data_IF_317496061566
#
_entry.id   IF_317496061566
#
_cell.length_a   1.000
_cell.length_b   1.000
_cell.length_c   1.000
_cell.angle_alpha   90.00
_cell.angle_beta   90.00
_cell.angle_gamma   90.00
#
_symmetry.space_group_name_H-M   'P 1'
#
loop_
_entity.id
_entity.type
_entity.pdbx_description
1 polymer ?
#
# COMPACT_ATOMS: atom_id res chain seq x y z
N UNK A 1 33.05 2.79 -84.85
CA UNK A 1 31.65 2.99 -85.15
C UNK A 1 31.02 2.29 -84.36
N UNK A 2 29.77 2.69 -83.24
CA UNK A 2 28.87 3.40 -83.33
C UNK A 2 28.39 2.02 -83.68
N UNK A 3 26.89 1.38 -83.42
CA UNK A 3 26.07 1.57 -83.05
C UNK A 3 25.27 0.70 -81.98
N UNK A 4 24.95 0.89 -80.72
CA UNK A 4 23.84 1.09 -80.25
C UNK A 4 22.67 -0.23 -79.45
N UNK A 5 22.50 -0.50 -78.63
CA UNK A 5 21.01 -0.89 -77.67
C UNK A 5 20.25 -2.06 -77.59
N UNK A 6 20.63 -2.22 -76.75
CA UNK A 6 19.44 -3.55 -75.72
C UNK A 6 18.83 -2.91 -74.60
N UNK A 7 18.46 -2.08 -73.72
CA UNK A 7 18.44 -1.48 -72.72
C UNK A 7 17.04 -2.31 -72.45
N UNK A 8 17.18 -3.10 -71.53
CA UNK A 8 15.81 -3.86 -70.84
C UNK A 8 15.45 -3.07 -69.63
N UNK A 9 13.96 -2.80 -69.51
CA UNK A 9 13.66 -1.89 -68.96
C UNK A 9 13.29 -2.72 -67.32
N UNK A 10 13.91 -2.40 -66.25
CA UNK A 10 13.53 -2.45 -64.77
C UNK A 10 12.43 -1.76 -64.10
N UNK A 11 11.63 -2.80 -64.60
CA UNK A 11 10.23 -2.35 -63.30
C UNK A 11 10.81 -2.74 -61.91
N UNK A 12 11.07 -1.32 -61.58
CA UNK A 12 10.43 -1.04 -59.95
C UNK A 12 9.41 -1.60 -59.79
N UNK A 13 9.09 -2.40 -58.43
CA UNK A 13 7.56 -2.71 -58.45
C UNK A 13 7.53 -1.49 -56.94
N UNK A 14 6.63 -0.85 -57.22
CA UNK A 14 6.42 0.12 -55.55
C UNK A 14 5.66 -0.72 -54.61
N UNK A 15 6.43 -1.53 -53.90
CA UNK A 15 5.26 -2.31 -52.90
C UNK A 15 5.00 -0.88 -52.25
N UNK A 16 3.51 -0.55 -52.39
CA UNK A 16 2.56 0.06 -51.30
C UNK A 16 2.38 -0.77 -50.29
N UNK A 17 3.20 -0.57 -49.07
CA UNK A 17 2.80 -1.44 -47.84
C UNK A 17 1.94 -0.81 -46.86
N UNK A 18 -0.01 -1.47 -46.89
CA UNK A 18 -1.00 -0.57 -46.34
C UNK A 18 -0.45 -0.17 -45.01
N UNK A 19 -0.90 1.01 -44.61
CA UNK A 19 -0.36 1.79 -43.57
C UNK A 19 -1.92 1.19 -42.48
N UNK A 20 -2.09 -0.24 -41.92
CA UNK A 20 -2.92 -0.92 -40.98
C UNK A 20 -3.13 0.12 -40.03
N UNK A 21 -3.84 1.21 -39.48
CA UNK A 21 -4.16 1.90 -38.63
C UNK A 21 -4.71 0.97 -37.64
N UNK A 22 -4.04 0.15 -36.95
CA UNK A 22 -4.86 -0.70 -35.76
C UNK A 22 -5.35 0.43 -34.50
N UNK A 23 -6.58 0.89 -34.82
CA UNK A 23 -7.68 1.06 -33.91
C UNK A 23 -7.89 0.60 -33.63
N UNK A 24 -7.34 0.80 -31.71
CA UNK A 24 -7.87 -0.16 -30.59
C UNK A 24 -9.20 -0.17 -29.77
N UNK A 25 -9.89 -1.00 -30.88
CA UNK A 25 -11.12 -1.05 -29.88
C UNK A 25 -11.37 -0.33 -28.56
N UNK A 26 -11.80 0.33 -28.29
CA UNK A 26 -12.15 0.52 -27.27
C UNK A 26 -12.99 -0.07 -25.98
N UNK A 27 -13.40 -1.49 -26.59
CA UNK A 27 -13.79 -2.69 -26.07
C UNK A 27 -12.94 -3.31 -25.57
N UNK A 28 -11.73 -2.98 -25.76
CA UNK A 28 -10.56 -3.97 -25.29
C UNK A 28 -10.09 -3.54 -24.35
N UNK A 29 -10.33 -2.28 -23.83
CA UNK A 29 -9.83 -1.46 -22.48
C UNK A 29 -10.31 -2.28 -21.21
N UNK A 30 -8.74 -2.82 -20.70
CA UNK A 30 -9.05 -3.14 -19.10
C UNK A 30 -10.33 -2.15 -18.25
N UNK A 31 -11.21 -2.84 -17.82
CA UNK A 31 -11.90 -1.59 -16.73
C UNK A 31 -10.99 -1.03 -16.07
N UNK A 32 -10.95 0.44 -16.52
CA UNK A 32 -10.78 1.54 -15.72
C UNK A 32 -11.45 1.94 -14.25
N UNK A 33 -10.74 1.92 -13.28
CA UNK A 33 -11.05 2.17 -11.93
C UNK A 33 -11.27 3.68 -11.72
N UNK A 34 -12.66 3.79 -11.74
CA UNK A 34 -13.55 5.01 -11.40
C UNK A 34 -14.17 5.27 -10.39
N UNK A 35 -14.73 6.49 -10.00
CA UNK A 35 -15.06 7.05 -8.84
C UNK A 35 -16.77 6.13 -8.15
N UNK A 36 -16.92 5.19 -9.18
CA UNK A 36 -18.05 4.66 -7.94
C UNK A 36 -17.59 3.03 -7.61
N UNK A 37 -16.73 2.28 -7.85
CA UNK A 37 -15.67 1.21 -6.83
C UNK A 37 -15.08 2.03 -6.05
N UNK A 38 -14.22 3.11 -6.16
CA UNK A 38 -13.11 4.04 -5.15
C UNK A 38 -14.62 3.98 -4.13
N UNK A 39 -15.66 4.54 -4.36
CA UNK A 39 -16.63 5.03 -2.92
C UNK A 39 -16.88 3.81 -2.47
N UNK A 40 -17.20 2.65 -3.14
CA UNK A 40 -17.92 1.11 -2.35
C UNK A 40 -16.62 1.01 -1.20
N UNK A 41 -15.21 1.38 -2.01
CA UNK A 41 -14.14 0.59 -1.03
C UNK A 41 -13.74 1.86 -0.03
N UNK A 42 -13.83 2.90 -0.15
CA UNK A 42 -13.71 3.67 1.30
C UNK A 42 -14.81 3.87 1.82
N UNK A 43 -16.08 3.63 1.63
CA UNK A 43 -17.36 2.99 2.19
C UNK A 43 -17.02 1.35 3.17
N UNK A 44 -16.46 0.35 2.60
CA UNK A 44 -15.99 -0.84 3.43
C UNK A 44 -14.80 -0.28 4.60
N UNK A 45 -13.57 0.47 4.25
CA UNK A 45 -12.40 0.98 4.87
C UNK A 45 -13.09 1.80 6.13
N UNK A 46 -14.30 3.20 6.27
CA UNK A 46 -15.13 4.12 6.87
C UNK A 46 -15.54 2.96 7.68
N UNK A 47 -16.36 1.78 7.06
CA UNK A 47 -16.92 1.30 8.18
C UNK A 47 -16.03 0.34 9.00
N UNK A 48 -15.23 0.10 9.04
CA UNK A 48 -14.04 -1.00 9.99
C UNK A 48 -13.08 0.36 10.19
N UNK A 49 -12.38 1.48 10.26
CA UNK A 49 -10.97 1.45 10.85
C UNK A 49 -11.12 2.17 12.17
N UNK A 50 -12.49 3.01 12.73
CA UNK A 50 -13.18 2.71 13.73
C UNK A 50 -13.80 2.17 14.35
N UNK A 51 -14.03 0.89 13.75
CA UNK A 51 -15.14 -0.02 14.77
C UNK A 51 -14.16 -0.83 15.70
N UNK A 52 -14.12 -0.96 16.47
CA UNK A 52 -13.55 -1.91 17.80
C UNK A 52 -13.47 -3.14 17.23
N UNK A 53 -14.95 -3.76 17.58
CA UNK A 53 -15.21 -5.49 17.62
C UNK A 53 -16.05 -5.82 16.78
N UNK A 54 -15.70 -7.20 15.95
CA UNK A 54 -15.15 -8.25 16.92
C UNK A 54 -13.52 -7.83 16.58
N UNK A 55 -12.66 -8.30 17.37
CA UNK A 55 -11.11 -7.68 16.84
C UNK A 55 -10.06 -8.93 17.19
N UNK A 56 -9.42 -9.07 16.62
CA UNK A 56 -8.38 -10.36 16.42
C UNK A 56 -7.29 -9.66 16.84
N UNK A 57 -6.80 -10.24 18.46
CA UNK A 57 -5.39 -10.23 18.71
C UNK A 57 -4.66 -11.24 18.83
N UNK A 58 -3.16 -10.98 18.11
CA UNK A 58 -2.38 -11.65 18.51
C UNK A 58 -0.81 -11.04 18.73
N UNK A 59 -0.50 -11.62 20.23
CA UNK A 59 0.32 -11.18 20.86
C UNK A 59 0.91 -11.86 22.09
N UNK A 60 2.42 -12.21 22.25
CA UNK A 60 2.35 -12.61 23.97
C UNK A 60 1.92 -12.34 24.87
N UNK A 61 1.38 -12.77 26.03
CA UNK A 61 1.19 -11.72 27.46
C UNK A 61 2.08 -12.25 27.66
N UNK A 62 3.11 -11.23 28.45
CA UNK A 62 4.03 -11.51 29.77
C UNK A 62 3.65 -11.63 31.20
N UNK A 63 2.46 -10.97 31.16
CA UNK A 63 1.45 -10.83 32.60
C UNK A 63 0.51 -10.30 32.14
N UNK A 64 -0.70 -10.01 33.30
CA UNK A 64 -1.59 -9.42 33.53
C UNK A 64 -1.88 -8.17 32.89
N UNK A 65 -0.78 -7.19 32.91
CA UNK A 65 -0.84 -6.02 32.18
C UNK A 65 -0.93 -5.92 30.75
N UNK A 66 -0.69 -6.86 30.22
CA UNK A 66 -0.74 -6.89 28.63
C UNK A 66 -1.95 -7.30 28.28
N UNK A 67 -2.73 -7.61 28.79
CA UNK A 67 -4.46 -8.08 28.41
C UNK A 67 -5.26 -6.47 28.45
N UNK A 68 -5.47 -5.75 27.23
CA UNK A 68 -6.31 -4.55 27.72
C UNK A 68 -6.73 -4.49 26.14
N UNK A 69 -7.99 -3.93 25.91
CA UNK A 69 -8.69 -3.67 24.39
C UNK A 69 -8.69 -3.16 23.46
N UNK A 70 -8.26 -2.97 22.31
CA UNK A 70 -7.53 -2.60 21.34
C UNK A 70 -7.24 -1.53 21.69
N UNK A 71 -7.95 -0.55 21.50
CA UNK A 71 -7.77 1.16 22.11
C UNK A 71 -6.69 1.21 22.54
N UNK A 72 -6.98 0.17 23.90
CA UNK A 72 -5.76 0.79 24.50
C UNK A 72 -4.24 0.34 24.11
N UNK A 73 -4.17 -1.15 23.60
CA UNK A 73 -3.04 -1.40 22.92
C UNK A 73 -2.59 -1.13 22.01
N UNK A 74 -3.23 -0.77 20.65
CA UNK A 74 -2.95 0.18 20.06
C UNK A 74 -4.06 1.04 18.90
N UNK A 75 -3.96 2.11 19.61
CA UNK A 75 -4.59 3.59 20.02
C UNK A 75 -4.93 3.94 18.01
N UNK A 76 -4.12 4.06 16.95
CA UNK A 76 -3.86 4.30 15.37
C UNK A 76 -4.47 3.23 15.05
N UNK A 77 -4.54 2.02 14.93
CA UNK A 77 -4.93 0.84 14.25
C UNK A 77 -5.75 0.28 14.63
N UNK A 78 -6.63 0.17 16.02
CA UNK A 78 -7.57 -0.74 17.08
C UNK A 78 -8.57 -1.62 16.29
N UNK A 79 -9.32 -0.28 14.99
CA UNK A 79 -10.40 -1.07 14.38
C UNK A 79 -10.16 -2.16 13.55
N UNK A 80 -11.25 -2.12 12.48
CA UNK A 80 -11.20 -3.58 11.56
C UNK A 80 -11.42 -4.78 12.63
N UNK A 81 -11.21 -6.22 12.01
CA UNK A 81 -11.15 -7.04 12.32
C UNK A 81 -10.10 -7.30 13.11
N UNK A 82 -8.62 -7.08 12.59
CA UNK A 82 -7.14 -6.75 13.06
C UNK A 82 -6.75 -5.67 13.00
N UNK A 83 -5.24 -5.80 13.41
CA UNK A 83 -4.44 -4.50 13.39
C UNK A 83 -3.77 -4.14 11.72
N UNK A 84 -3.61 -5.33 11.31
CA UNK A 84 -2.77 -5.03 9.81
C UNK A 84 -3.96 -4.73 8.83
N UNK A 85 -5.41 -5.50 8.88
CA UNK A 85 -6.21 -4.91 8.35
C UNK A 85 -6.90 -3.48 8.78
N UNK A 86 -6.66 -2.91 9.84
CA UNK A 86 -6.74 -1.38 10.17
C UNK A 86 -5.72 -0.62 9.30
N UNK A 87 -4.90 -0.82 9.49
CA UNK A 87 -3.11 -0.51 8.51
C UNK A 87 -3.52 -0.24 7.00
N UNK A 88 -4.37 -1.48 6.65
CA UNK A 88 -4.19 -1.33 5.38
C UNK A 88 -5.73 -0.38 4.78
N UNK A 89 -6.60 -1.15 5.84
CA UNK A 89 -8.12 0.50 5.55
C UNK A 89 -7.39 1.70 5.53
N UNK A 90 -6.33 1.93 6.35
CA UNK A 90 -5.89 3.20 6.23
C UNK A 90 -5.49 3.84 5.02
N UNK A 91 -4.05 3.15 4.66
CA UNK A 91 -3.50 3.35 3.23
C UNK A 91 -4.29 3.04 2.15
N UNK A 92 -5.60 2.69 2.45
CA UNK A 92 -6.91 2.24 0.63
C UNK A 92 -7.38 3.54 1.11
N UNK A 93 -7.97 4.25 1.75
CA UNK A 93 -8.30 5.83 2.19
C UNK A 93 -7.13 6.73 1.79
N UNK A 94 -5.62 6.90 2.59
CA UNK A 94 -4.81 7.93 2.03
C UNK A 94 -5.20 7.36 0.24
N UNK A 95 -4.90 6.35 0.01
CA UNK A 95 -4.80 6.02 -1.68
C UNK A 95 -6.17 6.65 -2.58
N UNK A 96 -7.01 6.72 -1.80
CA UNK A 96 -8.40 7.06 -2.32
C UNK A 96 -8.37 8.73 -2.56
N UNK A 97 -8.22 8.86 -1.35
CA UNK A 97 -8.40 10.65 -1.06
C UNK A 97 -7.09 11.02 -2.59
N UNK A 98 -5.49 10.84 -2.93
CA UNK A 98 -5.18 10.82 -3.48
C UNK A 98 -5.22 10.72 -4.89
N UNK A 99 -6.23 9.57 -5.34
CA UNK A 99 -6.80 9.67 -6.67
C UNK A 99 -7.84 10.08 -6.92
N UNK A 100 -8.95 10.49 -5.68
CA UNK A 100 -10.38 11.10 -6.26
C UNK A 100 -10.39 12.17 -5.15
N UNK A 101 -9.43 13.25 -5.11
CA UNK A 101 -9.82 13.73 -4.17
C UNK A 101 -10.99 14.92 -4.11
N UNK A 102 -11.80 15.00 -5.03
CA UNK A 102 -13.09 15.55 -5.16
C UNK A 102 -14.03 14.65 -5.02
N UNK A 103 -13.91 13.39 -4.67
CA UNK A 103 -15.02 12.52 -3.93
C UNK A 103 -15.69 12.70 -3.06
N UNK A 104 -17.32 12.19 -2.53
CA UNK A 104 -18.00 12.57 -1.95
C UNK A 104 -17.64 12.24 -0.46
N UNK A 105 -16.74 11.00 -0.62
CA UNK A 105 -16.15 10.07 0.77
C UNK A 105 -14.51 10.98 1.37
N UNK A 106 -14.28 11.99 0.32
CA UNK A 106 -12.67 12.57 0.37
C UNK A 106 -12.71 12.87 2.14
N UNK A 107 -14.45 14.37 2.41
CA UNK A 107 -14.15 14.52 3.83
C UNK A 107 -14.02 13.31 4.90
N UNK A 108 -14.95 12.81 4.93
CA UNK A 108 -15.14 11.84 5.75
C UNK A 108 -13.44 10.97 5.87
N UNK A 109 -12.99 10.48 4.87
CA UNK A 109 -12.22 9.80 4.86
C UNK A 109 -10.70 10.53 5.67
N UNK A 110 -10.99 11.94 5.22
CA UNK A 110 -9.77 12.60 5.95
C UNK A 110 -9.83 12.68 7.37
N UNK A 111 -10.80 12.66 8.39
CA UNK A 111 -11.49 13.28 9.64
C UNK A 111 -11.21 12.10 10.16
N UNK A 112 -11.32 10.64 9.34
CA UNK A 112 -11.10 9.38 10.32
C UNK A 112 -9.67 9.00 10.58
N UNK A 113 -8.87 9.57 9.19
CA UNK A 113 -6.99 9.70 9.02
C UNK A 113 -6.91 10.30 10.51
N UNK A 114 -7.52 11.83 10.44
CA UNK A 114 -6.73 12.63 11.69
C UNK A 114 -6.80 12.30 13.06
N UNK A 115 -8.13 11.51 12.87
CA UNK A 115 -8.33 10.79 14.31
C UNK A 115 -7.72 9.81 14.61
N UNK A 116 -7.27 8.87 13.54
CA UNK A 116 -6.29 7.49 14.41
C UNK A 116 -5.01 8.24 13.95
N UNK A 117 -4.48 9.04 13.41
CA UNK A 117 -2.77 9.30 12.90
C UNK A 117 -2.65 10.54 13.94
N UNK A 118 -2.85 10.46 15.00
CA UNK A 118 -1.96 11.67 15.94
C UNK A 118 -0.69 11.66 16.08
N UNK A 119 0.08 12.12 16.88
CA UNK A 119 1.17 12.05 17.12
C UNK A 119 1.36 11.07 18.40
N UNK A 120 0.17 11.26 19.61
CA UNK A 120 0.50 10.69 20.46
C UNK A 120 -0.42 8.97 20.12
N UNK A 121 -1.29 8.77 19.32
CA UNK A 121 -1.48 7.47 19.11
C UNK A 121 0.04 6.57 18.54
N UNK A 122 0.29 7.09 17.48
CA UNK A 122 1.12 6.94 17.12
C UNK A 122 2.88 6.31 17.78
N UNK A 123 2.98 7.48 18.69
CA UNK A 123 4.22 7.03 19.80
C UNK A 123 3.74 6.19 20.45
N UNK A 124 2.30 5.59 20.55
CA UNK A 124 1.75 4.71 21.46
C UNK A 124 1.55 3.21 20.85
N UNK A 125 1.67 3.04 19.65
CA UNK A 125 1.85 2.12 18.68
C UNK A 125 3.46 1.95 18.40
N UNK A 126 4.36 2.93 19.08
CA UNK A 126 5.89 2.46 18.33
C UNK A 126 6.13 2.04 19.22
N UNK A 127 5.58 2.34 20.75
CA UNK A 127 5.90 2.11 22.15
C UNK A 127 5.65 0.23 22.54
N UNK A 128 4.32 0.17 21.67
CA UNK A 128 3.40 -0.93 21.87
C UNK A 128 4.36 -2.21 20.80
N UNK A 129 4.48 -1.65 19.65
CA UNK A 129 5.69 -2.95 18.84
C UNK A 129 7.15 -3.23 19.41
N UNK A 130 7.41 -2.44 20.18
CA UNK A 130 9.10 -2.37 21.09
C UNK A 130 9.03 -3.16 22.05
N UNK A 131 7.58 -3.60 22.50
CA UNK A 131 7.45 -4.30 23.91
C UNK A 131 8.03 -5.52 23.79
N UNK A 132 8.45 -5.88 24.84
CA UNK A 132 8.63 -7.26 25.48
C UNK A 132 7.96 -8.44 24.73
N UNK A 133 8.61 -9.65 24.39
CA UNK A 133 7.35 -9.99 23.58
C UNK A 133 7.44 -10.15 22.38
N UNK A 134 6.86 -8.95 21.53
CA UNK A 134 6.86 -8.21 20.69
C UNK A 134 7.55 -8.30 19.13
N UNK A 135 8.52 -8.76 19.19
CA UNK A 135 9.37 -8.99 18.41
C UNK A 135 9.36 -9.90 16.86
N UNK A 136 7.79 -10.39 17.21
CA UNK A 136 7.47 -11.13 15.94
C UNK A 136 6.17 -10.39 15.36
N UNK A 137 5.85 -9.39 15.77
CA UNK A 137 4.49 -8.71 15.72
C UNK A 137 4.41 -8.25 14.30
N UNK A 138 3.41 -8.62 13.94
CA UNK A 138 3.11 -8.26 12.26
C UNK A 138 4.07 -8.44 11.53
N UNK A 139 5.39 -9.15 11.38
CA UNK A 139 6.12 -9.43 10.82
C UNK A 139 5.42 -10.74 9.55
N UNK A 140 5.97 -10.86 8.28
CA UNK A 140 6.33 -9.31 7.61
C UNK A 140 5.09 -8.46 7.01
N UNK A 141 4.22 -9.37 7.22
CA UNK A 141 3.01 -8.63 7.04
C UNK A 141 2.03 -7.73 7.11
N UNK A 142 1.84 -7.11 8.10
CA UNK A 142 1.26 -5.88 9.10
C UNK A 142 2.00 -4.89 8.47
N UNK A 143 3.67 -5.46 9.18
CA UNK A 143 4.74 -4.02 8.50
C UNK A 143 4.84 -3.34 7.22
N UNK A 144 4.26 -4.61 6.47
CA UNK A 144 4.83 -4.45 4.78
C UNK A 144 3.34 -3.02 4.27
N UNK A 145 2.42 -3.52 5.39
CA UNK A 145 1.34 -2.56 4.81
C UNK A 145 1.31 -1.18 5.91
N UNK A 146 2.40 -1.26 6.59
CA UNK A 146 2.46 0.30 7.21
C UNK A 146 4.15 0.73 6.90
N UNK A 147 4.49 -0.23 6.48
CA UNK A 147 5.64 0.68 5.26
C UNK A 147 4.53 1.32 3.75
N UNK A 148 4.03 0.64 3.08
CA UNK A 148 3.24 0.93 2.03
C UNK A 148 2.27 2.30 2.32
N UNK A 149 2.07 2.59 3.85
CA UNK A 149 1.08 3.66 4.30
C UNK A 149 2.18 4.86 4.24
N UNK A 150 2.99 4.30 4.67
CA UNK A 150 4.57 5.41 4.34
C UNK A 150 4.63 6.12 3.36
N UNK A 151 4.67 5.03 2.47
CA UNK A 151 5.44 5.32 1.08
C UNK A 151 3.94 6.16 0.14
N UNK A 152 2.82 5.76 0.51
CA UNK A 152 1.84 6.47 -0.08
C UNK A 152 1.38 7.76 0.28
N UNK A 153 1.85 8.48 1.72
CA UNK A 153 1.81 9.91 2.20
C UNK A 153 2.92 10.18 1.82
N UNK A 154 4.20 10.22 1.35
CA UNK A 154 4.82 10.88 0.86
C UNK A 154 5.03 11.14 -0.69
N UNK A 155 4.38 10.04 -1.65
CA UNK A 155 3.56 10.37 -3.04
C UNK A 155 2.70 11.39 -2.73
N UNK A 156 2.04 11.53 -1.29
CA UNK A 156 0.59 12.50 -1.36
C UNK A 156 1.42 14.07 -1.21
N UNK A 157 1.42 15.02 -2.40
CA UNK A 157 1.30 16.77 -1.87
C UNK A 157 0.34 17.04 -1.36
N UNK A 158 0.39 17.42 -0.21
CA UNK A 158 -0.50 17.65 0.91
C UNK A 158 -0.27 18.11 2.47
N UNK A 159 -0.83 19.15 2.72
CA UNK A 159 -0.40 19.38 4.18
C UNK A 159 -0.38 18.22 5.10
N UNK A 160 -1.74 18.04 5.15
CA UNK A 160 -2.47 16.84 6.38
C UNK A 160 -1.45 15.34 6.19
N UNK A 161 -0.87 15.10 4.77
CA UNK A 161 -0.23 14.14 4.44
C UNK A 161 1.03 14.11 5.25
N UNK A 162 1.92 15.23 4.88
CA UNK A 162 3.22 15.51 5.63
C UNK A 162 2.85 15.36 7.25
N UNK A 163 1.77 15.62 7.68
CA UNK A 163 1.76 16.00 9.66
C UNK A 163 1.42 14.64 9.70
N UNK A 164 0.65 13.58 9.25
CA UNK A 164 0.90 12.17 9.23
C UNK A 164 1.89 11.53 9.16
N UNK A 165 2.88 12.02 8.33
CA UNK A 165 4.40 11.15 8.15
C UNK A 165 5.17 11.68 8.95
N UNK A 166 5.26 12.87 9.20
CA UNK A 166 5.73 13.30 10.53
C UNK A 166 5.08 12.28 11.94
N UNK A 167 4.31 12.25 12.19
CA UNK A 167 3.63 11.94 13.19
C UNK A 167 3.79 10.12 13.45
N UNK A 168 3.99 9.51 12.21
CA UNK A 168 4.36 7.95 11.94
C UNK A 168 5.72 7.81 11.81
N UNK A 169 6.95 8.84 11.79
CA UNK A 169 8.04 8.36 12.04
C UNK A 169 8.99 7.56 13.01
N UNK A 170 8.22 7.43 14.21
CA UNK A 170 8.78 6.34 15.40
C UNK A 170 8.16 5.28 15.41
N UNK A 171 6.77 5.02 14.66
CA UNK A 171 6.51 3.65 14.44
C UNK A 171 6.86 3.17 12.93
N UNK A 172 7.24 4.09 11.86
CA UNK A 172 8.20 3.85 10.86
C UNK A 172 9.87 3.06 11.18
N UNK A 173 10.26 4.08 11.98
CA UNK A 173 11.49 3.11 12.50
C UNK A 173 11.41 1.99 13.54
N UNK A 174 10.40 2.22 14.12
CA UNK A 174 10.12 0.37 15.02
C UNK A 174 10.04 -0.85 13.49
N UNK A 175 9.26 -0.57 12.67
CA UNK A 175 9.27 -1.39 12.04
C UNK A 175 10.05 -1.65 10.74
N UNK A 176 10.94 -1.06 10.79
CA UNK A 176 12.30 -0.76 9.88
C UNK A 176 13.49 -1.82 10.98
N UNK A 177 13.21 -1.45 12.39
CA UNK A 177 14.35 -2.26 13.13
C UNK A 177 14.09 -3.44 13.13
N UNK A 178 12.46 -3.72 13.28
CA UNK A 178 11.84 -5.08 13.64
C UNK A 178 12.27 -6.07 12.25
N UNK A 179 12.10 -5.43 10.97
CA UNK A 179 12.50 -5.81 9.65
C UNK A 179 13.81 -6.43 9.30
N UNK A 180 14.83 -5.19 9.86
CA UNK A 180 15.89 -5.14 9.58
C UNK A 180 16.80 -6.50 10.42
N UNK A 181 16.12 -6.77 11.93
CA UNK A 181 16.72 -7.23 12.57
C UNK A 181 16.15 -8.96 12.19
N UNK A 182 14.65 -8.75 11.44
CA UNK A 182 14.43 -10.32 11.32
C UNK A 182 14.87 -11.12 9.39
N UNK A 183 14.84 -9.75 9.17
CA UNK A 183 15.69 -10.71 7.47
C UNK A 183 16.50 -11.22 7.44
N UNK A 184 17.64 -11.22 8.00
CA UNK A 184 18.78 -11.87 8.02
C UNK A 184 18.54 -13.53 8.45
N UNK A 185 17.29 -13.62 9.38
CA UNK A 185 17.06 -15.24 10.07
C UNK A 185 16.34 -15.59 9.11
N UNK A 186 16.14 -15.27 8.14
CA UNK A 186 15.12 -15.72 6.90
C UNK A 186 15.97 -16.67 6.14
N UNK A 187 15.77 -18.00 6.28
CA UNK A 187 16.67 -19.08 5.72
C UNK A 187 15.67 -19.17 4.04
N UNK A 188 14.37 -19.30 4.23
CA UNK A 188 13.94 -19.70 2.76
C UNK A 188 12.55 -18.61 2.75
N UNK A 189 12.30 -18.37 1.00
CA UNK A 189 11.25 -18.24 1.12
C UNK A 189 9.88 -18.54 1.51
N UNK A 190 8.87 -18.11 2.13
CA UNK A 190 7.50 -18.73 2.76
C UNK A 190 6.48 -18.26 1.64
N UNK A 191 6.19 -19.53 0.85
CA UNK A 191 5.16 -19.29 -0.49
C UNK A 191 4.03 -19.90 0.01
N UNK A 192 3.02 -19.66 0.88
CA UNK A 192 2.03 -20.66 1.19
C UNK A 192 0.91 -19.21 0.68
N UNK A 193 -0.46 -19.50 0.76
CA UNK A 193 -1.14 -18.65 0.09
C UNK A 193 -1.94 -17.82 1.78
N UNK A 194 -0.98 -17.27 2.51
CA UNK A 194 -1.17 -16.96 3.92
C UNK A 194 -0.76 -15.58 4.32
N UNK A 195 -0.63 -14.83 4.98
CA UNK A 195 0.01 -13.21 5.73
C UNK A 195 1.67 -13.86 5.87
N UNK A 196 2.09 -15.09 6.12
CA UNK A 196 3.05 -14.97 6.53
C UNK A 196 3.81 -15.27 4.90
N UNK A 197 3.72 -15.64 3.71
CA UNK A 197 4.01 -15.44 2.24
C UNK A 197 4.87 -14.01 2.12
N UNK A 198 6.24 -14.14 1.80
CA UNK A 198 7.18 -13.41 1.53
C UNK A 198 7.32 -12.62 0.83
N UNK A 199 6.80 -13.03 -0.82
CA UNK A 199 6.90 -12.48 -1.53
C UNK A 199 6.04 -11.17 -2.10
N UNK A 200 4.80 -11.07 -1.35
CA UNK A 200 4.09 -10.21 -1.27
C UNK A 200 4.70 -8.80 -0.16
N UNK A 201 5.03 -9.37 0.65
CA UNK A 201 5.41 -8.18 1.71
C UNK A 201 6.78 -8.01 1.36
N UNK A 202 7.50 -8.83 1.25
CA UNK A 202 9.50 -7.80 0.39
C UNK A 202 8.79 -7.14 -0.81
N UNK A 203 7.78 -7.01 -1.71
CA UNK A 203 7.82 -6.54 -2.58
C UNK A 203 7.08 -5.10 -2.43
N UNK A 204 6.39 -5.20 -1.44
CA UNK A 204 6.16 -3.77 -0.73
C UNK A 204 7.17 -3.18 0.07
N UNK A 205 7.76 -4.31 0.66
CA UNK A 205 9.23 -3.33 1.59
C UNK A 205 10.19 -2.68 0.37
N UNK A 206 10.05 -3.41 -0.59
CA UNK A 206 11.28 -2.82 -1.44
C UNK A 206 11.00 -1.82 -2.73
N UNK A 207 9.41 -2.11 -2.91
CA UNK A 207 8.84 -0.44 -3.40
C UNK A 207 8.73 0.75 -2.18
N UNK A 208 8.57 0.77 -0.80
CA UNK A 208 8.64 1.29 0.19
C UNK A 208 10.31 2.15 0.05
N UNK A 209 11.45 1.07 0.02
CA UNK A 209 12.64 1.34 0.08
C UNK A 209 13.06 2.71 -0.65
N UNK A 210 12.65 1.78 -2.03
CA UNK A 210 12.85 2.56 -3.03
C UNK A 210 12.48 3.96 -3.32
N UNK A 211 11.59 4.24 -2.49
CA UNK A 211 10.74 5.50 -2.67
C UNK A 211 11.33 6.61 -1.71
N UNK A 212 12.50 5.82 -0.73
CA UNK A 212 12.96 6.80 0.42
C UNK A 212 14.03 7.30 -0.23
N UNK A 213 14.46 7.04 -0.99
CA UNK A 213 15.71 7.04 -2.16
C UNK A 213 16.06 8.81 -1.95
#
# INVERSE_FOLDING_TARGET
>A
MHELRGAKPFISALILIPLVSTAANEKDAAPRFDEKPAERFAKLALACVEKEYPNKISHVLNSDEDVAPPRKLTPAFYGCYDWRSSVHGHWLLMRLLRTFPAAPFAGPAREALRKSLTAQNLKQEAAYIRGKGRASFERPYGLAWLLQLCAELREWDDAQAREMLANLKPLEEAAIDRLKTWLPKLSHPVRIGEHDQTAFALGLILDYARGKG
#
